data_IF_527937142842
#
_entry.id   IF_527937142842
#
_cell.length_a   1.000
_cell.length_b   1.000
_cell.length_c   1.000
_cell.angle_alpha   90.00
_cell.angle_beta   90.00
_cell.angle_gamma   90.00
#
_symmetry.space_group_name_H-M   'P 1'
#
loop_
_entity.id
_entity.type
_entity.pdbx_description
1 polymer ?
#
# COMPACT_ATOMS: atom_id res chain seq x y z
N UNK A 1 35.74 27.17 -32.62
CA UNK A 1 36.99 26.39 -32.14
C UNK A 1 37.47 27.30 -31.01
N UNK A 2 37.60 26.93 -29.94
CA UNK A 2 38.68 27.51 -28.48
C UNK A 2 38.72 25.89 -27.63
N UNK A 3 39.78 25.92 -27.82
CA UNK A 3 40.68 24.59 -26.98
C UNK A 3 40.63 25.03 -25.73
N UNK A 4 39.88 24.35 -24.22
CA UNK A 4 39.73 25.02 -23.36
C UNK A 4 40.61 23.31 -22.58
N UNK A 5 42.19 23.35 -22.03
CA UNK A 5 43.32 22.23 -21.37
C UNK A 5 42.68 21.67 -19.98
N UNK A 6 42.64 20.36 -20.19
CA UNK A 6 42.35 19.86 -18.74
C UNK A 6 43.02 20.03 -17.47
N UNK A 7 42.32 20.13 -16.81
CA UNK A 7 42.98 20.66 -14.67
C UNK A 7 42.46 19.53 -13.99
N UNK A 8 43.54 18.56 -13.70
CA UNK A 8 42.73 17.43 -12.92
C UNK A 8 43.09 17.35 -11.47
N UNK A 9 42.98 17.86 -10.35
CA UNK A 9 43.11 17.80 -9.15
C UNK A 9 42.59 16.34 -8.37
N UNK A 10 43.03 15.78 -7.94
CA UNK A 10 42.44 14.75 -6.72
C UNK A 10 42.37 15.09 -5.64
N UNK A 11 41.41 14.88 -4.55
CA UNK A 11 41.84 15.13 -3.13
C UNK A 11 41.26 14.29 -2.41
N UNK A 12 42.13 13.60 -1.00
CA UNK A 12 42.02 11.86 -0.84
C UNK A 12 40.61 11.61 -0.68
N UNK A 13 40.31 10.66 -0.17
CA UNK A 13 39.58 9.72 0.68
C UNK A 13 40.39 9.42 2.26
N UNK A 14 39.64 10.30 3.03
CA UNK A 14 40.25 9.76 4.64
C UNK A 14 38.50 8.27 5.05
N UNK A 15 39.79 7.00 5.35
CA UNK A 15 39.05 5.99 5.47
C UNK A 15 38.56 6.09 7.11
N UNK A 16 37.30 6.40 8.16
CA UNK A 16 37.25 6.14 9.25
C UNK A 16 36.73 4.56 9.75
N UNK A 17 37.83 4.10 10.61
CA UNK A 17 37.43 2.71 11.03
C UNK A 17 37.23 2.99 12.48
N UNK A 18 35.57 3.23 13.08
CA UNK A 18 35.67 2.97 14.78
C UNK A 18 35.50 1.54 14.85
N UNK A 19 36.12 0.54 15.53
CA UNK A 19 36.03 -0.72 16.19
C UNK A 19 36.49 -0.55 17.87
N UNK A 20 35.72 -1.12 18.46
CA UNK A 20 36.35 -0.96 20.29
C UNK A 20 34.93 -1.07 20.47
N UNK A 21 34.55 -2.81 21.15
CA UNK A 21 35.24 -3.37 22.44
C UNK A 21 34.73 -2.81 23.56
N UNK A 22 34.55 -3.08 25.03
CA UNK A 22 33.89 -4.05 25.33
C UNK A 22 34.00 -3.80 26.85
N UNK A 23 32.98 -4.50 27.92
CA UNK A 23 32.69 -5.53 29.30
C UNK A 23 33.62 -4.40 30.02
N UNK A 24 32.93 -4.15 31.46
CA UNK A 24 32.77 -4.89 32.34
C UNK A 24 32.20 -3.79 33.79
N UNK A 25 31.09 -4.63 34.83
CA UNK A 25 30.72 -4.23 35.83
C UNK A 25 31.43 -3.77 37.09
N UNK A 26 31.27 -2.67 38.05
CA UNK A 26 31.31 -3.30 39.28
C UNK A 26 30.40 -2.92 40.33
N UNK A 27 30.13 -3.75 41.13
CA UNK A 27 28.88 -4.10 41.92
C UNK A 27 29.40 -3.05 42.91
N UNK A 28 28.66 -2.82 44.19
CA UNK A 28 28.67 -2.02 45.83
C UNK A 28 28.54 -0.97 45.92
N UNK A 29 27.96 -0.75 47.11
CA UNK A 29 27.27 -1.40 48.12
C UNK A 29 26.35 -1.00 48.81
N UNK A 30 25.56 -1.79 49.94
CA UNK A 30 23.99 -1.58 50.10
C UNK A 30 24.35 -0.46 51.66
N UNK A 31 22.88 -0.71 52.10
CA UNK A 31 22.50 -0.12 53.59
C UNK A 31 22.12 1.10 53.81
N UNK A 32 20.69 1.32 53.67
CA UNK A 32 19.44 1.22 54.71
C UNK A 32 19.42 2.52 55.53
N UNK A 33 17.93 3.27 55.05
CA UNK A 33 17.59 3.84 55.90
C UNK A 33 15.68 3.33 55.12
N UNK A 34 15.17 3.08 56.77
CA UNK A 34 13.46 2.52 56.53
C UNK A 34 12.64 4.16 56.54
N UNK A 35 11.63 3.56 56.45
CA UNK A 35 9.95 4.59 56.40
C UNK A 35 8.97 4.28 56.17
N UNK A 36 8.38 3.44 56.62
CA UNK A 36 6.76 3.31 56.79
C UNK A 36 5.66 3.79 55.89
N UNK A 37 4.83 2.90 55.12
CA UNK A 37 3.82 2.93 54.63
C UNK A 37 2.44 3.37 55.65
N UNK A 38 1.00 3.60 55.12
CA UNK A 38 0.12 2.39 54.37
C UNK A 38 -0.18 3.51 53.64
N UNK A 39 -1.05 2.80 52.27
CA UNK A 39 -1.87 2.02 51.76
C UNK A 39 -3.42 2.13 51.83
N UNK A 40 -4.61 1.94 50.74
CA UNK A 40 -5.89 1.86 51.02
C UNK A 40 -6.33 2.94 50.05
N UNK A 41 -6.98 3.08 48.94
CA UNK A 41 -8.21 1.39 48.54
C UNK A 41 -8.26 1.79 47.29
N UNK A 42 -8.51 0.28 46.66
CA UNK A 42 -9.62 -0.39 45.96
C UNK A 42 -11.01 0.41 44.86
N UNK A 43 -10.67 -0.31 43.84
CA UNK A 43 -12.23 -1.26 43.15
C UNK A 43 -13.55 -0.37 42.62
N UNK A 44 -13.31 -1.06 41.33
CA UNK A 44 -14.17 -1.72 40.53
C UNK A 44 -14.08 -2.12 39.59
N UNK A 45 -13.91 -3.55 38.97
CA UNK A 45 -15.06 -4.17 38.95
C UNK A 45 -16.05 -4.08 38.08
N UNK A 46 -15.72 -5.02 36.35
CA UNK A 46 -16.38 -6.04 36.14
C UNK A 46 -17.97 -5.06 35.37
N UNK A 47 -17.82 -5.82 33.78
CA UNK A 47 -19.02 -5.74 33.18
C UNK A 47 -18.93 -6.68 32.22
N UNK A 48 -20.06 -7.35 32.72
CA UNK A 48 -19.73 -9.33 31.47
C UNK A 48 -20.08 -9.25 29.99
N UNK A 49 -19.32 -10.00 29.22
CA UNK A 49 -19.76 -11.17 28.39
C UNK A 49 -20.83 -10.61 27.57
N UNK A 50 -20.77 -10.82 26.25
CA UNK A 50 -21.53 -11.29 25.49
C UNK A 50 -20.52 -11.97 24.36
N UNK A 51 -19.79 -13.07 24.38
CA UNK A 51 -19.28 -14.26 23.39
C UNK A 51 -20.34 -14.74 23.09
N UNK A 52 -21.59 -14.70 21.57
CA UNK A 52 -22.00 -15.23 21.11
C UNK A 52 -21.59 -16.65 20.77
N UNK A 53 -22.02 -17.52 20.55
CA UNK A 53 -21.55 -19.12 20.62
C UNK A 53 -21.89 -19.40 19.36
N UNK A 54 -21.17 -19.66 18.26
CA UNK A 54 -21.27 -19.72 16.72
C UNK A 54 -20.63 -21.38 16.89
N UNK A 55 -21.62 -22.23 17.21
CA UNK A 55 -21.83 -23.32 16.67
C UNK A 55 -21.58 -23.52 15.20
N UNK A 56 -20.25 -23.09 14.57
CA UNK A 56 -20.48 -23.13 12.92
C UNK A 56 -19.33 -24.26 12.80
N UNK A 57 -19.15 -24.79 12.02
CA UNK A 57 -18.60 -25.83 11.06
C UNK A 57 -17.30 -25.60 11.00
N UNK A 58 -15.83 -26.31 10.80
CA UNK A 58 -14.60 -25.55 11.07
C UNK A 58 -14.74 -24.36 9.83
N UNK A 59 -14.68 -22.89 10.13
CA UNK A 59 -14.58 -21.75 8.93
C UNK A 59 -13.33 -22.04 8.13
N UNK A 60 -14.40 -22.05 6.46
CA UNK A 60 -13.73 -21.59 5.43
C UNK A 60 -13.07 -20.71 5.74
N UNK A 61 -12.02 -20.37 5.71
CA UNK A 61 -10.61 -19.04 6.33
C UNK A 61 -11.72 -17.84 6.08
N UNK A 62 -12.10 -16.93 6.79
CA UNK A 62 -13.25 -15.75 6.23
C UNK A 62 -12.39 -14.74 5.49
N UNK A 63 -12.63 -14.77 4.53
CA UNK A 63 -12.36 -14.07 3.13
C UNK A 63 -13.14 -12.54 3.45
N UNK A 64 -11.88 -11.58 3.60
CA UNK A 64 -12.20 -10.53 3.68
C UNK A 64 -12.24 -9.88 1.36
N UNK A 65 -13.84 -9.41 1.71
CA UNK A 65 -14.54 -9.01 0.16
C UNK A 65 -14.28 -8.10 0.40
N UNK A 66 -13.87 -6.49 -0.46
CA UNK A 66 -14.38 -5.29 -0.86
C UNK A 66 -14.86 -5.09 -2.39
N UNK A 67 -15.66 -4.05 -1.90
CA UNK A 67 -16.75 -3.83 -3.07
C UNK A 67 -17.77 -3.84 -3.33
N UNK A 68 -18.77 -4.95 -2.70
CA UNK A 68 -19.92 -4.97 -2.17
C UNK A 68 -20.42 -4.32 -1.25
N UNK A 69 -21.53 -3.20 -1.62
CA UNK A 69 -22.07 -2.80 -0.94
C UNK A 69 -22.01 -3.00 0.63
N UNK A 70 -22.00 -2.38 1.91
CA UNK A 70 -21.87 -2.20 2.74
C UNK A 70 -20.56 -2.86 3.30
N UNK A 71 -19.28 -3.11 2.42
CA UNK A 71 -18.25 -3.29 2.64
C UNK A 71 -17.31 -1.73 3.03
N UNK A 72 -15.79 -2.00 3.62
CA UNK A 72 -14.79 -1.01 3.61
C UNK A 72 -14.81 -0.02 2.63
N UNK A 73 -15.60 -0.15 1.26
CA UNK A 73 -14.69 -0.01 0.07
C UNK A 73 -15.97 -0.32 -1.07
N UNK A 74 -17.06 0.45 -1.03
CA UNK A 74 -18.20 0.20 -1.97
C UNK A 74 -17.16 0.64 -3.65
N UNK A 75 -17.46 -0.24 -4.66
CA UNK A 75 -16.97 -0.48 -5.67
C UNK A 75 -17.38 -0.97 -7.28
N UNK A 76 -17.44 -0.65 -8.14
CA UNK A 76 -18.02 -0.97 -9.07
C UNK A 76 -17.48 -2.94 -9.45
N UNK A 77 -16.63 -3.06 -8.72
CA UNK A 77 -15.67 -4.47 -8.70
C UNK A 77 -15.76 -4.93 -7.47
N UNK A 78 -15.59 -6.12 -7.15
CA UNK A 78 -15.42 -6.94 -5.99
C UNK A 78 -14.20 -7.98 -6.08
N UNK A 79 -13.26 -7.86 -4.71
CA UNK A 79 -12.10 -8.72 -5.03
C UNK A 79 -11.61 -9.19 -3.47
N UNK A 80 -11.17 -10.38 -3.65
CA UNK A 80 -10.42 -10.50 -1.98
C UNK A 80 -9.43 -10.11 -1.90
N UNK A 81 -9.17 -9.45 -0.42
CA UNK A 81 -8.63 -8.84 0.20
C UNK A 81 -7.71 -9.81 1.04
N UNK A 82 -5.81 -9.63 0.63
CA UNK A 82 -5.17 -10.18 1.53
C UNK A 82 -4.73 -10.07 2.91
N UNK A 83 -4.53 -11.21 3.62
CA UNK A 83 -4.73 -11.40 5.31
C UNK A 83 -3.94 -9.81 5.68
N UNK A 84 -4.31 -8.95 6.74
CA UNK A 84 -3.73 -8.47 7.80
C UNK A 84 -3.26 -6.90 6.34
N UNK A 85 -3.85 -7.10 5.42
CA UNK A 85 -4.25 -5.67 4.63
C UNK A 85 -5.69 -4.79 5.03
N UNK A 86 -5.63 -3.92 5.68
CA UNK A 86 -6.66 -2.73 5.23
C UNK A 86 -7.07 -2.09 4.71
N UNK A 87 -8.44 -2.09 4.88
CA UNK A 87 -9.01 -1.38 3.27
C UNK A 87 -9.60 0.08 4.29
N UNK A 88 -9.59 0.91 3.47
CA UNK A 88 -10.21 2.05 3.98
C UNK A 88 -10.75 2.74 2.74
N UNK A 89 -12.17 2.92 2.67
CA UNK A 89 -12.74 3.57 1.61
C UNK A 89 -13.01 5.22 1.81
N UNK A 90 -12.83 5.77 0.85
CA UNK A 90 -12.46 7.49 0.66
C UNK A 90 -14.26 8.21 0.09
N UNK A 91 -14.62 8.97 1.16
CA UNK A 91 -15.47 9.76 0.67
C UNK A 91 -15.37 10.69 -0.49
N UNK A 92 -15.97 11.11 -1.10
CA UNK A 92 -16.14 11.40 -2.40
C UNK A 92 -14.92 12.81 -2.47
N UNK A 93 -15.18 13.45 -1.47
CA UNK A 93 -14.32 15.00 -1.24
C UNK A 93 -13.17 14.57 -1.05
N UNK A 94 -12.90 13.56 -0.32
CA UNK A 94 -11.41 12.83 -0.02
C UNK A 94 -10.40 12.38 -1.54
N UNK A 95 -11.58 11.49 -2.00
CA UNK A 95 -11.39 11.05 -3.24
C UNK A 95 -10.76 12.07 -4.18
N UNK A 96 -11.66 13.12 -4.27
CA UNK A 96 -10.83 13.68 -5.29
C UNK A 96 -9.53 14.49 -4.49
N UNK A 97 -9.47 15.35 -3.59
CA UNK A 97 -8.27 15.50 -2.89
C UNK A 97 -7.11 14.71 -3.19
N UNK A 98 -7.27 13.25 -2.67
CA UNK A 98 -6.36 12.22 -3.40
C UNK A 98 -6.14 12.31 -4.42
N UNK A 99 -6.89 12.06 -5.23
CA UNK A 99 -6.27 12.71 -6.94
C UNK A 99 -5.71 13.80 -7.34
N UNK A 100 -6.62 14.69 -6.99
CA UNK A 100 -5.51 16.45 -7.24
C UNK A 100 -4.10 16.09 -6.86
N UNK A 101 -3.65 15.32 -5.48
CA UNK A 101 -2.26 16.15 -4.77
C UNK A 101 -1.51 14.26 -5.71
N UNK A 102 -1.55 13.72 -5.86
CA UNK A 102 -1.34 12.55 -6.68
C UNK A 102 -1.38 13.18 -8.42
N UNK A 103 -2.09 13.66 -8.80
CA UNK A 103 -2.02 14.10 -9.62
C UNK A 103 -2.82 13.47 -11.09
N UNK A 104 -3.60 12.71 -10.47
CA UNK A 104 -4.52 12.40 -10.91
C UNK A 104 -5.98 12.85 -11.41
N UNK A 105 -6.53 13.86 -11.68
CA UNK A 105 -7.25 14.70 -11.74
C UNK A 105 -8.49 14.21 -13.00
N UNK A 106 -8.40 13.35 -13.29
CA UNK A 106 -9.34 12.59 -14.20
C UNK A 106 -10.08 11.44 -13.65
N UNK A 107 -9.42 11.00 -12.17
CA UNK A 107 -9.78 10.14 -11.63
C UNK A 107 -10.59 10.42 -10.15
N UNK A 108 -11.18 9.41 -9.69
CA UNK A 108 -11.27 9.53 -7.72
C UNK A 108 -10.89 8.17 -7.43
N UNK A 109 -10.20 8.70 -6.49
CA UNK A 109 -9.40 7.58 -5.18
C UNK A 109 -10.35 7.13 -4.62
N UNK A 110 -10.92 6.00 -4.69
CA UNK A 110 -12.35 5.13 -4.01
C UNK A 110 -11.99 4.52 -2.52
N UNK A 111 -10.52 4.07 -2.57
CA UNK A 111 -10.03 3.20 -1.96
C UNK A 111 -8.62 3.20 -1.50
N UNK A 112 -8.16 3.13 -0.17
CA UNK A 112 -6.74 2.88 0.15
C UNK A 112 -6.56 1.51 0.47
N UNK A 113 -5.66 0.61 0.36
CA UNK A 113 -5.50 -0.61 1.39
C UNK A 113 -3.71 -0.67 1.19
N UNK A 114 -4.26 -0.32 2.98
CA UNK A 114 -2.67 -0.42 3.71
C UNK A 114 -1.70 -1.82 4.23
N UNK A 115 -0.82 -1.74 3.80
CA UNK A 115 -0.04 -2.79 3.65
C UNK A 115 1.40 -2.82 5.21
N UNK A 116 0.89 -1.95 5.75
CA UNK A 116 1.61 -2.15 7.12
C UNK A 116 1.33 -2.99 7.68
N UNK A 117 -0.02 -3.19 8.24
CA UNK A 117 -0.08 -4.45 9.27
C UNK A 117 -0.01 -5.68 8.47
N UNK A 118 0.27 -5.93 7.18
CA UNK A 118 1.37 -7.26 6.68
C UNK A 118 2.59 -7.03 6.79
N UNK A 119 3.38 -6.22 6.82
CA UNK A 119 4.86 -5.86 7.12
C UNK A 119 5.23 -4.97 5.97
N UNK A 120 4.67 -4.30 4.72
CA UNK A 120 4.66 -3.68 4.24
C UNK A 120 4.51 -2.26 4.29
N UNK A 121 5.08 -0.93 3.82
CA UNK A 121 4.88 0.24 4.10
C UNK A 121 3.98 0.50 3.19
N UNK A 122 4.12 0.15 1.94
CA UNK A 122 3.25 0.76 0.87
C UNK A 122 1.37 0.50 0.57
N UNK A 123 1.02 0.93 -0.32
CA UNK A 123 -0.20 0.85 -0.57
C UNK A 123 -0.94 0.42 -1.83
N UNK A 124 -1.71 -0.43 -2.01
CA UNK A 124 -2.46 -0.61 -3.02
C UNK A 124 -3.74 0.41 -2.88
N UNK A 125 -3.83 1.25 -3.97
CA UNK A 125 -4.89 2.36 -4.30
C UNK A 125 -5.93 1.66 -5.48
N UNK A 126 -7.53 2.15 -5.03
CA UNK A 126 -8.38 2.02 -6.43
C UNK A 126 -8.48 3.11 -6.35
N UNK A 127 -8.81 3.14 -7.97
CA UNK A 127 -9.40 4.80 -8.82
C UNK A 127 -10.35 4.10 -9.49
N UNK A 128 -11.01 5.42 -9.33
CA UNK A 128 -12.34 4.90 -10.62
C UNK A 128 -12.79 6.09 -11.23
N UNK A 129 -12.98 5.81 -12.54
CA UNK A 129 -13.86 6.84 -13.53
C UNK A 129 -15.10 6.28 -13.30
N UNK A 130 -16.49 7.02 -13.63
CA UNK A 130 -17.50 6.88 -14.60
C UNK A 130 -17.69 6.52 -16.32
N UNK A 131 -16.58 6.82 -16.40
CA UNK A 131 -16.61 6.91 -18.08
C UNK A 131 -16.53 5.33 -18.57
N UNK A 132 -18.23 5.53 -19.06
CA UNK A 132 -18.30 3.94 -19.85
C UNK A 132 -17.81 3.72 -21.34
N UNK A 133 -17.49 5.02 -22.34
CA UNK A 133 -17.30 5.06 -23.46
C UNK A 133 -15.88 4.49 -23.95
N UNK A 134 -14.78 3.87 -22.86
CA UNK A 134 -13.51 3.54 -23.11
C UNK A 134 -13.47 2.27 -22.79
N UNK A 135 -12.09 1.81 -23.76
CA UNK A 135 -12.00 0.03 -23.16
C UNK A 135 -10.78 0.68 -21.36
N UNK A 136 -10.87 -0.74 -21.53
CA UNK A 136 -9.90 -0.55 -19.98
C UNK A 136 -8.25 -0.15 -20.49
N UNK A 137 -8.17 -0.43 -21.54
CA UNK A 137 -6.47 0.15 -21.99
C UNK A 137 -7.01 1.07 -22.67
N UNK A 138 -7.71 1.50 -22.67
CA UNK A 138 -7.81 3.26 -23.01
C UNK A 138 -7.79 4.07 -21.89
N UNK A 139 -8.27 4.13 -20.81
CA UNK A 139 -8.69 4.63 -19.18
C UNK A 139 -7.20 3.93 -18.56
N UNK A 140 -6.46 3.19 -18.82
CA UNK A 140 -5.13 2.82 -18.37
C UNK A 140 -3.89 3.59 -18.69
N UNK A 141 -4.46 4.20 -20.35
CA UNK A 141 -3.26 4.86 -21.01
C UNK A 141 -3.47 6.24 -20.47
N UNK A 142 -4.09 6.44 -19.95
CA UNK A 142 -5.15 8.01 -20.16
C UNK A 142 -4.65 8.25 -18.57
N UNK A 143 -4.76 7.16 -17.69
CA UNK A 143 -4.15 7.29 -16.03
C UNK A 143 -2.26 7.40 -16.38
N UNK A 144 -1.78 6.58 -17.05
CA UNK A 144 -0.34 6.53 -17.05
C UNK A 144 0.02 7.88 -17.90
N UNK A 145 -0.92 8.72 -18.93
CA UNK A 145 -0.49 9.92 -19.03
C UNK A 145 -0.11 11.20 -17.96
N UNK A 146 -1.00 10.88 -17.13
CA UNK A 146 -0.90 11.87 -15.75
C UNK A 146 0.24 11.38 -14.64
N UNK A 147 0.88 10.16 -14.81
CA UNK A 147 2.05 10.02 -14.15
C UNK A 147 3.70 10.26 -14.12
N UNK A 148 4.43 10.20 -13.12
CA UNK A 148 5.54 11.55 -13.46
C UNK A 148 6.81 10.71 -13.37
N UNK A 149 7.92 10.83 -14.39
CA UNK A 149 9.23 9.99 -13.78
C UNK A 149 8.97 9.05 -14.30
N UNK A 150 7.94 8.52 -15.59
CA UNK A 150 7.94 6.92 -15.89
C UNK A 150 8.89 6.85 -16.84
N UNK A 151 9.27 5.48 -16.52
CA UNK A 151 9.95 4.89 -18.20
C UNK A 151 9.15 3.28 -18.05
N UNK A 152 9.94 2.93 -19.81
CA UNK A 152 9.72 1.09 -19.42
C UNK A 152 7.87 0.77 -19.38
N UNK A 153 7.42 1.69 -19.82
CA UNK A 153 5.66 1.13 -19.23
C UNK A 153 5.34 0.00 -20.38
N UNK A 154 5.41 -1.30 -19.77
CA UNK A 154 4.95 -2.01 -20.28
C UNK A 154 3.39 -2.62 -20.36
N UNK A 155 2.28 -2.48 -21.53
CA UNK A 155 1.30 -2.81 -21.73
C UNK A 155 0.94 -4.02 -22.01
N UNK A 156 -0.25 -5.03 -21.17
CA UNK A 156 -0.82 -6.41 -21.53
C UNK A 156 -2.03 -6.14 -21.39
N UNK A 157 -2.72 -6.84 -22.36
CA UNK A 157 -4.39 -7.02 -22.39
C UNK A 157 -4.48 -8.21 -22.03
N UNK A 158 -5.57 -8.81 -20.57
CA UNK A 158 -5.33 -10.06 -19.79
C UNK A 158 -6.55 -10.61 -19.04
N UNK A 159 -6.84 -11.33 -18.50
CA UNK A 159 -8.53 -10.95 -17.81
C UNK A 159 -7.98 -10.85 -15.98
N UNK A 160 -8.98 -10.23 -15.20
CA UNK A 160 -8.66 -9.79 -14.03
C UNK A 160 -10.34 -10.71 -13.40
N UNK A 161 -9.85 -12.29 -12.49
CA UNK A 161 -10.94 -12.93 -12.95
C UNK A 161 -11.42 -13.57 -14.28
N UNK A 162 -12.56 -13.12 -14.46
CA UNK A 162 -13.13 -13.17 -15.52
C UNK A 162 -13.76 -11.89 -16.54
N UNK A 163 -12.94 -10.72 -15.91
CA UNK A 163 -13.08 -9.66 -16.81
C UNK A 163 -12.13 -9.50 -17.61
N UNK A 164 -12.48 -8.46 -18.97
CA UNK A 164 -11.65 -8.09 -19.56
C UNK A 164 -10.75 -7.02 -18.89
N UNK A 165 -9.52 -6.74 -19.08
CA UNK A 165 -8.36 -6.43 -17.96
C UNK A 165 -7.32 -5.68 -18.85
N UNK A 166 -6.65 -4.48 -18.45
CA UNK A 166 -5.31 -4.32 -19.55
C UNK A 166 -4.39 -4.29 -17.93
N UNK A 167 -3.27 -4.59 -17.98
CA UNK A 167 -2.30 -4.46 -17.01
C UNK A 167 -0.81 -2.95 -17.59
N UNK A 168 -0.30 -2.13 -16.74
CA UNK A 168 0.84 -1.78 -16.94
C UNK A 168 1.91 -2.08 -15.94
N UNK A 169 3.40 -2.48 -16.17
CA UNK A 169 4.13 -2.45 -15.58
C UNK A 169 5.08 -1.67 -16.03
N UNK A 170 5.17 -0.54 -15.14
CA UNK A 170 6.08 0.10 -15.39
C UNK A 170 7.61 0.69 -14.35
N UNK A 171 8.54 1.03 -14.92
CA UNK A 171 9.64 2.11 -13.91
C UNK A 171 9.41 3.23 -13.66
N UNK A 172 8.94 3.85 -12.14
CA UNK A 172 9.15 5.39 -12.14
C UNK A 172 10.36 5.70 -11.06
N UNK A 173 10.74 6.89 -11.06
CA UNK A 173 12.17 7.20 -10.41
C UNK A 173 11.16 8.29 -8.87
N UNK A 174 11.30 7.32 -7.99
CA UNK A 174 11.04 7.97 -6.67
C UNK A 174 11.09 9.16 -6.10
N UNK A 175 10.19 10.12 -6.23
CA UNK A 175 10.27 11.27 -5.21
C UNK A 175 11.04 11.36 -3.94
N UNK A 176 10.61 10.22 -3.10
CA UNK A 176 11.35 10.28 -2.17
C UNK A 176 12.77 9.87 -1.54
N UNK A 177 13.22 8.96 -2.72
CA UNK A 177 14.51 8.97 -2.89
C UNK A 177 15.59 8.38 -3.69
N UNK A 178 14.92 9.15 -5.07
CA UNK A 178 15.30 9.88 -6.72
C UNK A 178 15.83 8.42 -7.02
N UNK A 179 15.59 7.04 -6.52
CA UNK A 179 15.69 5.63 -6.91
C UNK A 179 14.74 5.49 -8.16
N UNK A 180 14.93 4.47 -8.67
CA UNK A 180 14.06 3.64 -9.76
C UNK A 180 13.65 2.64 -9.22
N UNK A 181 12.18 2.81 -9.33
CA UNK A 181 11.50 1.90 -8.33
C UNK A 181 10.02 1.06 -9.83
N UNK A 182 9.87 -0.21 -9.58
CA UNK A 182 9.23 -1.23 -10.34
C UNK A 182 7.82 -0.29 -9.35
N UNK A 183 6.22 -0.68 -10.51
CA UNK A 183 5.07 0.27 -9.85
C UNK A 183 4.49 -1.30 -11.06
N UNK A 184 3.01 -1.15 -10.80
CA UNK A 184 1.61 -1.56 -11.57
C UNK A 184 0.46 -1.42 -11.25
N UNK A 185 0.00 -1.11 -12.71
CA UNK A 185 -1.73 -0.78 -12.39
C UNK A 185 -2.42 -1.78 -13.26
N UNK A 186 -3.70 -2.42 -13.15
CA UNK A 186 -4.28 -2.80 -13.84
C UNK A 186 -5.73 -2.30 -13.88
N UNK A 187 -6.00 -2.02 -15.09
CA UNK A 187 -7.71 -1.43 -15.34
C UNK A 187 -8.88 -2.37 -15.77
N UNK A 188 -9.56 -2.73 -15.09
CA UNK A 188 -10.75 -3.31 -15.24
C UNK A 188 -12.32 -2.41 -15.70
N UNK A 189 -13.00 -2.89 -16.82
CA UNK A 189 -14.20 -1.90 -16.94
C UNK A 189 -15.46 -2.87 -16.67
N UNK A 190 -16.48 -1.94 -16.09
CA UNK A 190 -17.63 -2.31 -15.90
C UNK A 190 -18.96 -1.52 -16.63
N UNK A 191 -19.84 -1.77 -16.27
CA UNK A 191 -21.23 -1.19 -17.02
C UNK A 191 -21.01 0.65 -16.37
N UNK A 192 -20.56 0.15 -14.53
CA UNK A 192 -20.50 1.55 -14.22
C UNK A 192 -19.72 2.33 -14.14
N UNK A 193 -18.41 2.01 -15.42
CA UNK A 193 -17.35 2.61 -15.44
C UNK A 193 -16.70 1.80 -15.39
N UNK A 194 -14.74 2.51 -15.24
CA UNK A 194 -13.81 1.84 -15.41
C UNK A 194 -13.17 1.73 -13.75
N UNK A 195 -12.38 0.98 -13.07
CA UNK A 195 -11.96 0.43 -11.69
C UNK A 195 -10.32 0.33 -12.08
N UNK A 196 -9.31 0.89 -11.64
CA UNK A 196 -8.09 1.14 -11.71
C UNK A 196 -7.72 0.52 -9.79
N UNK A 197 -6.29 -0.59 -10.33
CA UNK A 197 -5.99 -1.12 -9.27
C UNK A 197 -4.33 -1.00 -9.30
N UNK A 198 -4.03 0.47 -8.31
CA UNK A 198 -2.87 0.62 -8.67
C UNK A 198 -1.86 0.32 -7.62
N UNK A 199 -0.49 -0.72 -7.73
CA UNK A 199 0.51 -1.17 -6.45
C UNK A 199 1.39 0.11 -6.64
N UNK A 200 1.55 0.16 -5.48
CA UNK A 200 2.76 0.81 -5.49
C UNK A 200 3.67 0.32 -4.07
N UNK A 201 4.75 0.27 -4.25
CA UNK A 201 6.20 0.36 -3.24
C UNK A 201 6.66 1.16 -3.09
N UNK A 202 7.85 1.38 -2.27
CA UNK A 202 8.27 2.53 -1.35
C UNK A 202 9.76 1.85 -2.75
N UNK A 203 10.10 1.19 -3.01
CA UNK A 203 11.07 0.45 -3.62
C UNK A 203 10.43 -0.63 -4.53
N UNK A 204 11.54 -0.91 -5.19
CA UNK A 204 11.30 -2.34 -6.01
C UNK A 204 11.52 -3.34 -4.99
N UNK A 205 11.94 -4.22 -4.12
CA UNK A 205 11.87 -5.21 -3.63
C UNK A 205 10.78 -5.07 -2.75
N UNK A 206 10.33 -3.91 -1.88
CA UNK A 206 8.83 -3.82 -1.50
C UNK A 206 8.02 -4.09 -2.49
N UNK A 207 7.82 -3.30 -3.55
CA UNK A 207 6.75 -4.32 -4.81
C UNK A 207 6.78 -5.38 -5.03
N UNK A 208 7.75 -6.07 -4.76
CA UNK A 208 7.95 -7.50 -5.15
C UNK A 208 7.35 -8.51 -4.49
N UNK A 209 7.31 -7.82 -2.71
CA UNK A 209 6.58 -8.33 -1.88
C UNK A 209 5.35 -7.99 -1.33
N UNK A 210 4.47 -7.50 -2.24
CA UNK A 210 3.15 -6.65 -2.21
C UNK A 210 2.47 -7.75 -3.26
N UNK A 211 3.47 -8.20 -4.31
CA UNK A 211 2.73 -8.96 -5.48
C UNK A 211 1.53 -9.99 -5.05
N UNK A 212 1.77 -10.92 -4.36
CA UNK A 212 0.54 -12.12 -3.42
C UNK A 212 -0.73 -11.24 -3.39
N UNK A 213 -0.65 -9.84 -2.92
CA UNK A 213 -1.70 -9.35 -2.15
C UNK A 213 -2.63 -8.67 -3.60
N UNK A 214 -1.85 -8.21 -4.69
CA UNK A 214 -2.36 -7.36 -6.01
C UNK A 214 -2.87 -9.01 -6.55
N UNK A 215 -1.86 -9.96 -6.73
CA UNK A 215 -2.76 -11.21 -7.60
C UNK A 215 -3.58 -11.51 -6.89
N UNK A 216 -3.36 -11.71 -5.75
CA UNK A 216 -5.17 -12.19 -5.26
C UNK A 216 -6.36 -11.35 -5.78
N UNK A 217 -5.89 -9.88 -5.53
CA UNK A 217 -7.05 -9.00 -5.49
C UNK A 217 -7.52 -9.55 -7.23
N UNK A 218 -6.38 -8.94 -8.41
CA UNK A 218 -6.26 -9.25 -9.58
C UNK A 218 -7.54 -10.81 -9.90
N UNK A 219 -6.81 -11.82 -9.37
CA UNK A 219 -7.44 -13.46 -9.99
C UNK A 219 -8.71 -13.48 -9.27
N UNK A 220 -9.56 -12.66 -8.21
CA UNK A 220 -10.74 -13.01 -7.44
C UNK A 220 -11.52 -11.78 -8.26
N UNK A 221 -11.14 -10.94 -9.19
CA UNK A 221 -12.07 -9.60 -9.64
C UNK A 221 -13.43 -10.19 -10.33
N UNK A 222 -14.39 -9.67 -9.35
CA UNK A 222 -15.80 -10.11 -9.89
C UNK A 222 -16.70 -8.82 -10.14
N UNK A 223 -17.54 -8.77 -10.96
CA UNK A 223 -18.72 -7.67 -10.81
C UNK A 223 -19.13 -7.01 -9.91
N UNK A 224 -19.47 -6.10 -9.43
CA UNK A 224 -20.50 -5.98 -8.13
C UNK A 224 -21.52 -5.74 -9.37
N UNK A 225 -23.05 -5.70 -8.29
CA UNK A 225 -24.50 -5.91 -8.91
C UNK A 225 -24.54 -4.96 -8.48
#
# INVERSE_FOLDING_TARGET
>A
MRKLTRGAVSAALTIGVLSGCSSAAEKGGDTTRESTAPAETAAKAEKAAKAEKNTGKPDAKKVTLIGPAGSACELPVSFELAKAWKPSGLSVEDGKLLAKISGHAAFRGACELDAKPAGNIGFMRVWTTDRTDSSARQTLEAYMGEEKNVSEQKFSDLKAGDLPASEVVYTQKSALTDEPRQQRALAVKTPKGVTIVHLGGLDTEEHKEMLPAYELAKKSMAPTT
#
